data_IF_156968324522
#
_entry.id   IF_156968324522
#
_cell.length_a   1.000
_cell.length_b   1.000
_cell.length_c   1.000
_cell.angle_alpha   90.00
_cell.angle_beta   90.00
_cell.angle_gamma   90.00
#
_symmetry.space_group_name_H-M   'P 1'
#
loop_
_entity.id
_entity.type
_entity.pdbx_description
1 polymer ?
#
# COMPACT_ATOMS: atom_id res chain seq x y z
N UNK A 1 -10.83 15.67 10.81
CA UNK A 1 -11.45 14.29 10.79
C UNK A 1 -11.91 13.56 9.55
N UNK A 2 -12.80 13.29 9.88
CA UNK A 2 -13.97 12.06 8.61
C UNK A 2 -13.22 11.10 7.87
N UNK A 3 -11.93 10.95 7.79
CA UNK A 3 -11.14 9.97 7.53
C UNK A 3 -11.87 8.77 7.74
N UNK A 4 -11.53 7.65 6.73
CA UNK A 4 -11.55 6.61 7.12
C UNK A 4 -10.41 5.73 8.25
N UNK A 5 -10.44 4.94 8.88
CA UNK A 5 -9.14 4.20 8.95
C UNK A 5 -9.59 3.33 9.31
N UNK A 6 -10.58 2.33 8.54
CA UNK A 6 -10.76 1.19 8.77
C UNK A 6 -11.83 0.99 7.28
N UNK A 7 -11.20 0.02 6.72
CA UNK A 7 -12.79 -0.25 5.81
C UNK A 7 -12.63 -2.02 5.00
N UNK A 8 -13.23 -2.29 4.77
CA UNK A 8 -13.57 -4.14 4.25
C UNK A 8 -13.79 -3.92 2.33
N UNK A 9 -13.22 -4.68 2.25
CA UNK A 9 -13.66 -4.95 0.30
C UNK A 9 -13.43 -6.30 0.11
N UNK A 10 -13.93 -6.82 -0.92
CA UNK A 10 -13.85 -7.81 -1.78
C UNK A 10 -13.12 -7.13 -3.12
N UNK A 11 -11.70 -7.74 -3.66
CA UNK A 11 -11.33 -7.55 -4.74
C UNK A 11 -11.93 -8.29 -5.86
N UNK A 12 -12.22 -7.31 -6.83
CA UNK A 12 -13.11 -7.48 -8.29
C UNK A 12 -11.70 -8.62 -9.03
N UNK A 13 -12.57 -8.95 -10.02
CA UNK A 13 -11.74 -10.43 -11.06
C UNK A 13 -10.84 -9.83 -11.21
N UNK A 14 -10.22 -8.26 -11.50
CA UNK A 14 -8.97 -7.87 -12.11
C UNK A 14 -8.05 -7.63 -11.06
N UNK A 15 -8.21 -8.10 -9.50
CA UNK A 15 -7.54 -7.66 -8.67
C UNK A 15 -7.76 -6.42 -7.81
N UNK A 16 -8.70 -5.73 -8.09
CA UNK A 16 -8.55 -4.29 -8.17
C UNK A 16 -9.33 -3.72 -7.02
N UNK A 17 -8.60 -3.09 -6.08
CA UNK A 17 -9.54 -2.41 -4.75
C UNK A 17 -10.15 -1.06 -4.95
N UNK A 18 -11.70 -0.62 -4.52
CA UNK A 18 -11.63 0.12 -4.60
C UNK A 18 -12.20 0.88 -3.46
N UNK A 19 -11.25 2.02 -3.76
CA UNK A 19 -11.09 3.14 -2.40
C UNK A 19 -12.14 3.83 -2.21
N UNK A 20 -12.64 4.41 -1.11
CA UNK A 20 -13.44 4.62 -0.33
C UNK A 20 -13.60 6.52 -1.09
N UNK A 21 -14.37 6.70 -1.12
CA UNK A 21 -14.57 8.24 -1.93
C UNK A 21 -14.00 9.18 -1.27
N UNK A 22 -14.05 9.45 0.16
CA UNK A 22 -13.20 10.36 1.31
C UNK A 22 -11.75 9.94 1.24
N UNK A 23 -11.15 9.05 0.81
CA UNK A 23 -9.85 9.18 0.25
C UNK A 23 -9.10 9.10 -1.07
N UNK A 24 -9.95 8.88 -2.26
CA UNK A 24 -9.44 8.87 -3.16
C UNK A 24 -8.33 10.46 -3.86
N UNK A 25 -8.47 11.58 -2.76
CA UNK A 25 -7.99 12.60 -3.04
C UNK A 25 -6.66 12.74 -2.80
N UNK A 26 -6.68 11.64 -1.44
CA UNK A 26 -5.06 12.05 -1.23
C UNK A 26 -4.09 10.90 -1.98
N UNK A 27 -4.58 9.76 -3.02
CA UNK A 27 -4.03 8.88 -3.80
C UNK A 27 -4.26 9.56 -5.14
N UNK A 28 -4.26 10.45 -5.30
CA UNK A 28 -4.54 10.86 -6.62
C UNK A 28 -2.99 11.09 -7.52
N UNK A 29 -2.25 11.42 -6.81
CA UNK A 29 -0.81 11.43 -7.24
C UNK A 29 -0.45 10.01 -7.39
N UNK A 30 -0.70 9.34 -7.63
CA UNK A 30 -0.33 7.58 -7.72
C UNK A 30 -0.50 6.63 -6.19
N UNK A 31 -0.41 5.37 -6.37
CA UNK A 31 -0.23 4.79 -4.67
C UNK A 31 0.99 3.87 -5.58
N UNK A 32 1.59 3.42 -4.25
CA UNK A 32 2.86 2.52 -3.68
C UNK A 32 2.49 1.52 -3.00
N UNK A 33 2.65 0.62 -3.47
CA UNK A 33 2.45 -0.82 -2.60
C UNK A 33 4.14 -1.72 -2.28
N UNK A 34 3.95 -2.22 -1.08
CA UNK A 34 4.74 -2.96 -0.49
C UNK A 34 4.39 -4.21 0.29
N UNK A 35 5.29 -5.01 0.57
CA UNK A 35 5.31 -5.60 1.14
C UNK A 35 5.41 -4.96 3.00
N UNK A 36 4.61 -5.76 3.73
CA UNK A 36 4.83 -4.69 4.97
C UNK A 36 5.63 -5.06 5.93
N UNK A 37 5.77 -4.83 7.32
CA UNK A 37 7.04 -5.86 7.85
C UNK A 37 6.61 -7.20 8.36
N UNK A 38 5.48 -7.50 7.97
CA UNK A 38 4.98 -9.01 8.33
C UNK A 38 3.83 -9.72 7.15
N UNK A 39 2.92 -10.46 7.30
CA UNK A 39 2.36 -11.13 6.56
C UNK A 39 1.02 -9.94 5.68
N UNK A 40 1.45 -8.83 5.60
CA UNK A 40 0.37 -7.77 4.83
C UNK A 40 1.37 -6.96 3.84
N UNK A 41 0.45 -5.89 3.49
CA UNK A 41 0.75 -4.79 2.85
C UNK A 41 1.03 -4.08 3.49
N UNK A 42 1.52 -2.92 3.02
CA UNK A 42 1.78 -1.08 3.14
C UNK A 42 1.55 -0.30 1.97
N UNK A 43 -0.01 0.54 2.08
CA UNK A 43 -0.21 0.78 0.61
C UNK A 43 -0.14 2.39 1.13
N UNK A 44 1.07 3.55 0.36
CA UNK A 44 1.42 4.81 0.64
C UNK A 44 0.95 5.60 -0.63
N UNK A 45 -0.35 6.72 0.09
CA UNK A 45 -0.07 7.99 -1.32
C UNK A 45 1.57 7.92 -1.83
N UNK A 46 1.68 8.17 -3.04
CA UNK A 46 2.71 8.21 -3.53
C UNK A 46 3.58 9.48 -3.22
N UNK A 47 2.85 10.63 -2.76
CA UNK A 47 3.67 11.25 -2.32
C UNK A 47 4.35 11.52 -0.92
N UNK A 48 3.56 10.59 0.40
CA UNK A 48 3.88 10.80 0.97
C UNK A 48 4.91 9.15 1.11
N UNK A 49 5.46 8.25 0.23
CA UNK A 49 6.13 7.43 -0.41
C UNK A 49 7.55 8.26 -0.50
N UNK A 50 7.34 9.04 -1.54
CA UNK A 50 8.75 9.97 -1.91
C UNK A 50 8.78 10.99 -0.89
N UNK A 51 8.43 11.56 0.03
CA UNK A 51 8.58 12.72 1.09
C UNK A 51 9.04 11.86 2.36
N UNK A 52 8.12 10.52 2.72
CA UNK A 52 8.59 9.95 4.45
C UNK A 52 9.57 9.01 4.30
N UNK A 53 8.74 7.55 3.16
CA UNK A 53 9.79 6.73 3.65
C UNK A 53 11.32 6.82 2.29
N UNK A 54 11.14 7.55 1.49
CA UNK A 54 12.22 7.09 0.57
C UNK A 54 13.38 7.55 1.12
N UNK A 55 13.43 9.00 1.91
CA UNK A 55 14.47 9.07 2.54
C UNK A 55 15.37 8.57 3.50
N UNK A 56 13.82 7.76 4.24
CA UNK A 56 14.73 6.87 5.34
C UNK A 56 15.10 5.44 4.80
N UNK A 57 14.84 4.77 3.81
CA UNK A 57 15.41 4.02 2.95
C UNK A 57 16.60 4.30 2.55
N UNK A 58 17.03 5.63 2.16
CA UNK A 58 17.88 6.08 1.13
C UNK A 58 19.12 7.00 2.85
N UNK A 59 19.08 6.32 3.74
CA UNK A 59 19.88 6.39 4.81
C UNK A 59 21.38 6.09 4.96
N UNK A 60 21.70 5.48 6.03
CA UNK A 60 23.42 4.94 6.00
C UNK A 60 23.03 3.64 5.27
N UNK A 61 23.96 3.45 3.90
CA UNK A 61 23.96 2.44 3.39
C UNK A 61 24.42 1.07 3.93
N UNK A 62 25.48 1.22 4.99
CA UNK A 62 25.89 0.64 5.66
C UNK A 62 25.47 0.46 7.04
N UNK A 63 24.56 0.64 7.42
CA UNK A 63 23.71 0.28 8.49
C UNK A 63 22.67 -0.80 8.15
N UNK A 64 22.95 -2.26 8.79
CA UNK A 64 22.39 -3.10 8.50
C UNK A 64 20.89 -3.73 8.34
N UNK A 65 20.41 -2.46 9.26
CA UNK A 65 19.13 -2.43 9.59
C UNK A 65 18.33 -1.56 8.52
N UNK A 66 19.34 -0.51 7.70
CA UNK A 66 18.60 0.08 6.60
C UNK A 66 18.39 -0.62 5.46
N UNK A 67 19.69 -1.32 5.33
CA UNK A 67 19.58 -2.51 4.42
C UNK A 67 19.07 -3.13 4.29
N UNK A 68 18.11 -3.77 5.35
CA UNK A 68 16.86 -4.94 5.97
C UNK A 68 15.79 -4.37 5.45
N UNK A 69 15.66 -2.90 5.48
CA UNK A 69 14.65 -2.80 5.27
C UNK A 69 14.18 -2.07 4.00
N UNK A 70 15.37 -1.53 3.50
CA UNK A 70 15.22 -1.53 2.09
C UNK A 70 14.93 -2.95 1.08
N UNK A 71 15.45 -3.78 1.53
CA UNK A 71 14.69 -5.77 1.14
C UNK A 71 13.51 -5.63 0.75
N UNK A 72 13.27 -5.27 2.67
CA UNK A 72 11.74 -5.68 2.95
C UNK A 72 10.87 -4.54 1.38
N UNK A 73 10.94 -3.34 1.65
CA UNK A 73 9.83 -2.23 0.87
C UNK A 73 10.21 -2.11 -0.55
N UNK A 74 11.52 -2.55 -0.65
CA UNK A 74 11.64 -2.42 -2.47
C UNK A 74 10.87 -3.66 -3.01
N UNK A 75 11.28 -4.94 -2.33
CA UNK A 75 10.97 -6.39 -3.10
C UNK A 75 9.58 -6.50 -3.52
N UNK A 76 9.47 -6.43 -4.64
CA UNK A 76 7.48 -6.68 -5.23
C UNK A 76 7.25 -5.21 -4.90
N UNK A 77 7.55 -4.18 -4.74
CA UNK A 77 7.47 -2.82 -4.53
C UNK A 77 6.44 -2.10 -6.02
N UNK A 78 5.09 -2.03 -5.98
CA UNK A 78 4.47 -1.43 -7.36
C UNK A 78 4.07 0.00 -6.61
N UNK A 79 3.94 0.71 -8.10
CA UNK A 79 2.99 2.06 -8.36
C UNK A 79 2.48 1.81 -9.40
N UNK A 80 1.10 2.23 -8.79
CA UNK A 80 0.40 2.35 -9.71
C UNK A 80 -0.53 3.52 -9.59
N UNK A 81 -1.94 3.69 -10.59
CA UNK A 81 -2.56 4.95 -10.19
C UNK A 81 -4.17 4.28 -10.20
N UNK A 82 -4.40 5.32 -9.67
CA UNK A 82 -6.15 5.25 -9.32
C UNK A 82 -6.60 5.57 -10.36
N UNK A 83 -7.76 4.59 -10.32
CA UNK A 83 -8.55 4.72 -11.54
C UNK A 83 -9.42 6.26 -11.14
N UNK A 84 -9.48 7.54 -12.15
CA UNK A 84 -10.29 8.36 -11.54
C UNK A 84 -12.07 7.69 -11.79
N UNK A 85 -12.11 7.15 -12.63
CA UNK A 85 -13.62 7.13 -12.82
C UNK A 85 -14.53 6.33 -11.70
N UNK A 86 -13.93 5.46 -11.33
CA UNK A 86 -14.21 4.18 -10.07
C UNK A 86 -13.49 4.52 -8.74
N UNK A 87 -12.40 4.95 -8.71
CA UNK A 87 -11.48 5.15 -7.79
C UNK A 87 -10.80 3.23 -6.90
N UNK A 88 -10.31 2.96 -8.31
CA UNK A 88 -9.80 1.71 -7.73
C UNK A 88 -8.23 1.76 -8.37
N UNK A 89 -7.23 0.58 -7.35
CA UNK A 89 -6.15 0.56 -7.48
C UNK A 89 -6.02 -1.06 -7.54
N UNK A 90 -5.22 -1.35 -8.78
CA UNK A 90 -4.84 -2.75 -8.91
C UNK A 90 -3.74 -3.08 -8.15
N UNK A 91 -4.22 -4.41 -7.30
CA UNK A 91 -2.70 -5.29 -6.68
C UNK A 91 -2.39 -6.46 -7.30
N UNK A 92 -1.36 -6.21 -7.77
CA UNK A 92 -0.32 -7.38 -8.53
C UNK A 92 -1.05 -8.43 -7.91
N UNK A 93 -0.66 -9.83 -8.91
CA UNK A 93 -0.84 -11.19 -7.60
C UNK A 93 0.69 -11.83 -6.76
N UNK A 94 1.88 -10.83 -7.20
CA UNK A 94 2.63 -11.45 -6.15
C UNK A 94 2.85 -10.55 -4.88
N UNK A 95 1.54 -9.62 -4.55
CA UNK A 95 1.78 -8.94 -3.60
C UNK A 95 0.89 -9.47 -2.74
N UNK A 96 -0.73 -9.88 -3.49
CA UNK A 96 -1.53 -11.17 -2.89
C UNK A 96 -0.95 -12.47 -2.35
N UNK A 97 -0.22 -12.78 -2.63
CA UNK A 97 0.08 -13.96 -2.27
C UNK A 97 0.94 -14.10 -1.39
N UNK A 98 2.30 -12.76 -1.10
CA UNK A 98 3.03 -12.55 -0.29
C UNK A 98 1.97 -12.25 0.83
N UNK A 99 0.82 -11.60 0.94
CA UNK A 99 -0.28 -11.06 2.29
C UNK A 99 -1.18 -12.35 2.50
N UNK A 100 -0.90 -13.35 1.65
CA UNK A 100 -1.90 -14.68 2.17
C UNK A 100 -3.24 -14.14 1.40
N UNK A 101 -3.43 -13.23 0.71
CA UNK A 101 -4.68 -12.50 0.54
C UNK A 101 -6.07 -13.13 -0.99
N UNK A 102 -6.64 -13.66 -0.81
CA UNK A 102 -7.82 -14.21 -2.28
C UNK A 102 -8.57 -12.98 -2.71
N UNK A 103 -9.73 -12.90 -1.69
CA UNK A 103 -10.28 -11.60 -2.06
C UNK A 103 -10.91 -10.96 -0.95
N UNK A 104 -10.87 -11.35 0.01
CA UNK A 104 -11.69 -10.19 1.18
C UNK A 104 -10.58 -9.55 1.88
N UNK A 105 -10.17 -8.38 2.09
CA UNK A 105 -9.18 -7.86 2.58
C UNK A 105 -9.80 -6.39 3.40
N UNK A 106 -9.27 -6.62 4.60
CA UNK A 106 -9.45 -5.44 5.18
C UNK A 106 -8.26 -4.50 5.52
N UNK A 107 -8.38 -3.39 5.45
CA UNK A 107 -7.87 -1.85 4.63
C UNK A 107 -7.42 -1.04 6.56
N UNK A 108 -6.81 -1.02 7.38
CA UNK A 108 -6.40 -0.16 8.44
C UNK A 108 -5.58 0.73 8.56
N UNK A 109 -5.60 2.30 8.51
CA UNK A 109 -5.11 3.66 8.78
C UNK A 109 -3.79 3.51 9.99
N UNK A 110 -2.53 3.88 9.24
CA UNK A 110 -1.64 3.85 10.41
C UNK A 110 -1.09 4.90 10.29
N UNK A 111 -1.78 6.00 10.10
CA UNK A 111 -1.16 7.64 10.49
C UNK A 111 -1.45 7.94 8.76
N UNK A 112 -0.12 7.75 8.20
CA UNK A 112 -0.26 8.74 7.17
C UNK A 112 -0.14 7.52 5.72
N UNK A 113 -0.73 6.01 5.82
CA UNK A 113 -0.77 5.43 4.96
C UNK A 113 -1.72 3.70 5.60
N UNK A 114 -1.78 3.04 4.92
CA UNK A 114 -2.51 1.92 5.21
C UNK A 114 -1.64 0.58 5.29
N UNK A 115 -2.31 -0.25 6.16
CA UNK A 115 -1.94 -1.45 6.46
C UNK A 115 -2.93 -2.46 5.28
N UNK A 116 -2.97 -3.08 4.98
CA UNK A 116 -4.08 -4.20 3.63
C UNK A 116 -3.44 -5.43 4.06
N UNK A 117 -4.85 -6.17 4.80
CA UNK A 117 -4.39 -7.73 5.14
C UNK A 117 -5.51 -8.42 4.77
N UNK A 118 -5.18 -9.90 4.55
CA UNK A 118 -6.39 -10.48 4.75
C UNK A 118 -7.19 -10.48 5.87
N UNK A 119 -8.55 -10.63 5.02
CA UNK A 119 -9.77 -10.50 6.10
C UNK A 119 -9.85 -12.32 6.91
#
# INVERSE_FOLDING_TARGET
MGKTDYFERKLDDKRRLTIPTELRDELKSGVVITRGFGQYLHMYPKQVWDEMVEPKLDGDILDERIADLNVQFRTGKTEVELDDKQGRVTIEQHLLAYASIDRDIVVVGVGRYWRVMAK
#
